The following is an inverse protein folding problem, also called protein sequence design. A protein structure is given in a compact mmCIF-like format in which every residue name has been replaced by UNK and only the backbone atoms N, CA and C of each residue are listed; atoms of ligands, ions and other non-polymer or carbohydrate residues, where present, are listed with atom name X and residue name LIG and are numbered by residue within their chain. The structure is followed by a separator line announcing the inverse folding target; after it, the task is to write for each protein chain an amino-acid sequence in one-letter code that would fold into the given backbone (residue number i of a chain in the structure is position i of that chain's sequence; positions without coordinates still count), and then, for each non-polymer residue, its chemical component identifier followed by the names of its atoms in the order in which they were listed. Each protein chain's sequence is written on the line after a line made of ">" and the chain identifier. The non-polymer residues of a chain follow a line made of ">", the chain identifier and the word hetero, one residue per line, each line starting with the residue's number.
data_IF_410215068943
#
_entry.id   IF_410215068943
#
_cell.length_a   1.000
_cell.length_b   1.000
_cell.length_c   1.000
_cell.angle_alpha   90.00
_cell.angle_beta   90.00
_cell.angle_gamma   90.00
#
_symmetry.space_group_name_H-M   'P 1'
#
loop_
_entity.id
_entity.type
_entity.pdbx_description
1 polymer ?
#
# COMPACT_ATOMS: atom_id res chain seq x y z
N UNK A 1 -1.44 0.28 27.24
CA UNK A 1 -2.54 0.69 26.45
C UNK A 1 -1.97 1.06 24.97
N UNK A 2 -2.35 0.21 24.67
CA UNK A 2 -1.75 0.11 23.11
C UNK A 2 -3.61 0.60 22.29
N UNK A 3 -3.34 1.69 21.97
CA UNK A 3 -4.42 2.15 21.06
C UNK A 3 -4.48 1.31 19.91
N UNK A 4 -6.09 0.62 20.33
CA UNK A 4 -6.81 0.04 18.84
C UNK A 4 -6.25 1.17 18.11
N UNK A 5 -5.64 1.33 17.10
CA UNK A 5 -5.45 2.01 15.53
C UNK A 5 -6.02 0.94 14.63
N UNK A 6 -7.07 1.49 14.52
CA UNK A 6 -7.65 0.42 13.36
C UNK A 6 -7.25 0.52 12.13
N UNK A 7 -6.42 -0.36 12.16
CA UNK A 7 -5.89 -0.69 10.66
C UNK A 7 -6.39 -0.74 9.58
N UNK A 8 -6.70 0.84 8.72
CA UNK A 8 -7.55 0.54 7.54
C UNK A 8 -6.51 0.16 6.26
N UNK A 9 -6.90 -1.33 5.58
CA UNK A 9 -6.20 -1.09 4.48
C UNK A 9 -6.19 -0.64 3.50
N UNK A 10 -5.57 -0.39 2.92
CA UNK A 10 -4.98 1.16 2.09
C UNK A 10 -6.44 1.02 0.66
N UNK A 11 -7.81 0.37 0.44
CA UNK A 11 -8.58 -0.15 -0.19
C UNK A 11 -9.77 1.23 -0.22
N UNK A 12 -10.18 2.08 -1.23
CA UNK A 12 -10.83 2.80 -1.33
C UNK A 12 -12.43 2.05 -1.08
N UNK A 13 -12.56 0.74 -1.63
CA UNK A 13 -13.84 0.05 -0.69
C UNK A 13 -13.42 -0.65 0.81
N UNK A 14 -13.86 -0.17 1.67
CA UNK A 14 -14.33 -0.16 2.89
C UNK A 14 -13.39 -1.91 3.60
N UNK A 15 -12.56 -1.93 4.21
CA UNK A 15 -11.82 -3.09 4.53
C UNK A 15 -12.64 -4.10 5.42
N UNK A 16 -13.96 -4.09 4.51
CA UNK A 16 -14.28 -4.85 5.91
C UNK A 16 -14.74 -6.78 4.86
N UNK A 17 -13.93 -6.62 4.02
CA UNK A 17 -13.98 -8.40 3.01
C UNK A 17 -12.77 -8.67 3.80
N UNK A 18 -12.69 -10.20 3.32
CA UNK A 18 -11.92 -10.70 3.99
C UNK A 18 -10.32 -10.75 3.78
N UNK A 19 -9.28 -11.14 3.61
CA UNK A 19 -7.62 -10.88 3.27
C UNK A 19 -8.14 -11.22 1.94
N UNK A 20 -8.02 -12.02 1.69
CA UNK A 20 -7.90 -12.73 0.17
C UNK A 20 -8.74 -11.27 -1.10
N UNK A 21 -9.81 -10.95 -0.19
CA UNK A 21 -10.75 -9.91 -1.37
C UNK A 21 -10.19 -8.51 -0.92
N UNK A 22 -9.42 -8.19 0.14
CA UNK A 22 -8.60 -6.94 0.09
C UNK A 22 -7.22 -7.27 -0.79
N UNK A 23 -6.57 -8.21 -0.48
CA UNK A 23 -5.42 -8.29 -1.52
C UNK A 23 -5.48 -8.90 -2.98
N UNK A 24 -6.37 -8.84 -2.99
CA UNK A 24 -7.26 -9.03 -5.25
C UNK A 24 -7.40 -7.51 -5.21
N UNK A 25 -8.69 -6.87 -4.02
CA UNK A 25 -8.51 -5.37 -5.10
C UNK A 25 -7.55 -4.61 -4.40
N UNK A 26 -6.09 -4.39 -3.80
CA UNK A 26 -5.00 -4.05 -3.91
C UNK A 26 -4.25 -4.39 -4.75
N UNK A 27 -4.70 -5.61 -5.76
CA UNK A 27 -3.28 -5.94 -6.78
C UNK A 27 -4.16 -5.84 -8.53
N UNK A 28 -5.86 -5.34 -8.22
CA UNK A 28 -6.42 -5.08 -9.04
C UNK A 28 -6.62 -3.62 -9.34
N UNK A 29 -6.01 -2.68 -8.26
CA UNK A 29 -5.79 -1.05 -7.91
C UNK A 29 -4.42 -0.72 -9.25
N UNK A 30 -5.07 -0.27 -9.80
CA UNK A 30 -3.50 0.35 -11.11
C UNK A 30 -2.58 1.13 -10.01
N UNK A 31 -3.44 2.19 -8.85
CA UNK A 31 -2.23 3.10 -7.86
C UNK A 31 -1.65 2.69 -7.14
N UNK A 32 -2.33 1.60 -6.23
CA UNK A 32 -2.19 0.40 -5.27
C UNK A 32 -0.60 -0.32 -5.45
N UNK A 33 -1.44 -1.45 -6.84
CA UNK A 33 -0.44 -2.61 -7.04
C UNK A 33 1.02 -2.30 -7.29
N UNK A 34 1.30 -0.70 -8.04
CA UNK A 34 2.86 -0.67 -8.00
C UNK A 34 3.42 -0.66 -6.52
N UNK A 35 3.02 -0.29 -5.41
CA UNK A 35 3.17 -0.01 -4.13
C UNK A 35 3.60 -1.25 -3.35
N UNK A 36 2.49 -1.95 -4.26
CA UNK A 36 2.17 -3.27 -3.32
C UNK A 36 3.41 -4.61 -3.67
N UNK A 37 3.48 -4.19 -4.97
CA UNK A 37 4.75 -4.60 -5.40
C UNK A 37 6.32 -4.64 -5.07
N UNK A 38 6.19 -3.15 -4.99
CA UNK A 38 7.52 -2.66 -4.66
C UNK A 38 7.48 -3.05 -3.15
N UNK A 39 6.95 -3.28 -2.11
CA UNK A 39 6.86 -3.40 -0.90
C UNK A 39 7.33 -4.85 -0.34
N UNK A 40 6.28 -5.54 -1.02
CA UNK A 40 6.85 -7.03 -1.42
C UNK A 40 8.57 -7.01 -1.80
N UNK A 41 8.30 -6.57 -2.46
CA UNK A 41 9.82 -6.88 -3.66
C UNK A 41 11.32 -6.48 -2.40
N UNK A 42 11.00 -5.26 -1.66
CA UNK A 42 12.05 -4.36 -1.27
C UNK A 42 11.35 -3.63 0.26
N UNK A 43 12.11 -3.86 1.34
CA UNK A 43 11.73 -3.09 2.44
C UNK A 43 12.21 -1.82 2.19
N UNK A 44 13.34 -1.44 1.94
CA UNK A 44 13.64 -0.14 1.38
C UNK A 44 13.08 0.44 0.40
N UNK A 45 12.39 2.14 1.01
CA UNK A 45 11.99 2.76 0.05
C UNK A 45 13.02 3.47 -1.15
N UNK A 46 11.99 3.00 -1.87
CA UNK A 46 12.21 3.48 -3.28
C UNK A 46 12.97 4.77 -3.67
N UNK A 47 13.86 5.01 -4.66
CA UNK A 47 14.08 6.58 -4.99
C UNK A 47 13.33 7.64 -5.51
N UNK A 48 12.86 8.79 -5.02
CA UNK A 48 12.19 9.73 -5.60
C UNK A 48 11.76 9.73 -7.12
N UNK A 49 13.57 9.70 -7.75
CA UNK A 49 13.35 9.33 -9.72
C UNK A 49 12.64 8.10 -9.54
N UNK A 50 13.07 7.01 -9.32
CA UNK A 50 12.52 5.98 -9.73
C UNK A 50 10.94 5.27 -9.86
N UNK A 51 10.39 6.28 -8.81
CA UNK A 51 9.06 6.72 -8.58
C UNK A 51 8.47 7.65 -9.80
N UNK A 52 9.02 8.62 -9.83
CA UNK A 52 8.67 9.71 -10.90
C UNK A 52 8.54 8.66 -12.68
N UNK A 53 9.69 8.32 -12.25
CA UNK A 53 9.76 8.09 -13.99
C UNK A 53 8.92 7.00 -14.61
N UNK A 54 7.70 6.80 -13.75
CA UNK A 54 6.44 5.68 -13.74
C UNK A 54 5.13 6.47 -14.25
N UNK A 55 5.74 7.62 -13.88
CA UNK A 55 4.71 8.75 -13.98
C UNK A 55 2.93 8.89 -14.10
N UNK A 56 3.29 8.29 -12.56
CA UNK A 56 1.74 7.90 -11.85
C UNK A 56 1.62 8.85 -10.63
N UNK A 57 0.43 9.72 -10.96
CA UNK A 57 0.40 10.49 -9.79
C UNK A 57 -0.42 10.42 -8.66
N UNK A 58 -0.61 9.02 -8.59
CA UNK A 58 -0.97 8.47 -7.15
C UNK A 58 -0.29 7.85 -6.81
N UNK A 59 0.80 7.17 -7.32
CA UNK A 59 2.11 6.57 -6.69
C UNK A 59 3.00 8.06 -6.06
N UNK A 60 2.51 9.25 -6.12
CA UNK A 60 3.82 9.90 -5.15
C UNK A 60 2.93 10.05 -3.94
N UNK A 61 1.23 9.95 -4.03
CA UNK A 61 0.84 10.01 -2.36
C UNK A 61 0.93 9.23 -2.04
N UNK A 62 1.34 7.76 -1.99
CA UNK A 62 1.47 6.62 -1.88
C UNK A 62 3.19 6.29 -1.44
N UNK A 63 4.03 6.88 -1.73
CA UNK A 63 5.18 7.06 -1.79
C UNK A 63 5.45 7.92 -0.23
N UNK A 64 4.77 8.86 -0.67
CA UNK A 64 4.73 10.23 0.57
C UNK A 64 4.39 9.08 2.09
N UNK A 65 3.19 8.32 2.10
CA UNK A 65 2.88 7.42 2.90
C UNK A 65 3.91 6.50 3.23
N UNK A 66 5.04 5.95 2.40
CA UNK A 66 5.88 4.88 2.25
C UNK A 66 5.96 4.27 3.97
N UNK A 67 6.58 5.22 4.99
CA UNK A 67 7.18 4.85 6.22
C UNK A 67 6.22 4.20 7.04
N UNK A 68 4.80 5.07 6.88
CA UNK A 68 3.25 4.59 7.27
C UNK A 68 2.81 3.04 6.74
N UNK A 69 3.10 2.59 5.80
CA UNK A 69 2.68 1.63 5.37
C UNK A 69 3.28 0.21 5.97
N UNK A 70 2.49 -0.61 6.08
CA UNK A 70 3.40 -1.88 6.16
C UNK A 70 2.46 -3.05 5.68
N UNK A 71 3.14 -4.17 5.33
CA UNK A 71 2.72 -5.44 4.45
C UNK A 71 2.43 -6.36 5.50
N UNK A 72 1.16 -7.02 5.86
CA UNK A 72 0.87 -8.37 6.74
C UNK A 72 0.01 -8.64 5.81
N UNK A 73 0.59 -10.45 5.94
CA UNK A 73 -0.22 -11.50 4.39
C UNK A 73 -0.87 -10.71 3.33
N UNK A 74 0.43 -10.23 2.59
CA UNK A 74 0.38 -9.60 1.47
C UNK A 74 -0.88 -8.56 0.54
N UNK A 75 -1.28 -8.13 2.17
CA UNK A 75 -1.62 -6.75 1.89
C UNK A 75 -1.51 -5.50 2.56
N UNK A 76 -1.29 -4.53 1.87
CA UNK A 76 -0.57 -3.24 2.35
C UNK A 76 -1.84 -2.39 3.56
N UNK A 77 -1.22 -2.39 4.53
CA UNK A 77 -2.20 -1.89 5.22
C UNK A 77 -1.20 -0.08 5.64
N UNK A 78 -2.02 1.15 6.25
CA UNK A 78 -1.37 2.14 6.88
C UNK A 78 -1.88 2.00 8.69
N UNK A 79 -0.41 2.96 8.76
CA UNK A 79 -0.70 2.92 10.45
C UNK A 79 -1.15 4.27 10.79
#
# INVERSE_FOLDING_TARGET
>A
METDISVKALTMTTGSGSTDEIQKAQLEDPDIKPILKKKINSADRPSYQKIIARDIPATKRYWALWDSLHLKDGVLYRK
#
